data_IF_534425198773
#
_entry.id   IF_534425198773
#
_cell.length_a   1.000
_cell.length_b   1.000
_cell.length_c   1.000
_cell.angle_alpha   90.00
_cell.angle_beta   90.00
_cell.angle_gamma   90.00
#
_symmetry.space_group_name_H-M   'P 1'
#
loop_
_entity.id
_entity.type
_entity.pdbx_description
1 polymer ?
#
# COMPACT_ATOMS: atom_id res chain seq x y z
N UNK A 1 2.10 -22.22 -14.62
CA UNK A 1 1.42 -21.35 -13.62
C UNK A 1 2.34 -20.84 -12.25
N UNK A 2 1.70 -20.10 -12.02
CA UNK A 2 2.56 -19.69 -10.43
C UNK A 2 2.33 -20.53 -9.50
N UNK A 3 3.28 -21.15 -8.94
CA UNK A 3 3.54 -21.92 -7.68
C UNK A 3 3.13 -20.96 -6.85
N UNK A 4 1.95 -21.25 -5.66
CA UNK A 4 2.15 -20.07 -4.68
C UNK A 4 2.03 -20.44 -3.51
N UNK A 5 2.55 -20.61 -2.20
CA UNK A 5 2.21 -20.84 -0.98
C UNK A 5 1.34 -21.50 -0.92
N UNK A 6 0.85 -22.17 0.51
CA UNK A 6 -0.58 -22.42 0.96
C UNK A 6 -1.53 -21.72 1.68
N UNK A 7 -0.90 -20.47 1.98
CA UNK A 7 -1.60 -19.10 2.33
C UNK A 7 -0.82 -18.00 1.45
N UNK A 8 -1.00 -17.74 -0.06
CA UNK A 8 0.28 -16.68 -0.63
C UNK A 8 -0.47 -15.31 0.20
N UNK A 9 0.14 -14.29 0.23
CA UNK A 9 -0.11 -12.85 0.29
C UNK A 9 -0.45 -11.90 -0.68
N UNK A 10 -1.62 -11.62 -1.29
CA UNK A 10 -1.29 -10.72 -2.23
C UNK A 10 -1.51 -9.26 -1.55
N UNK A 11 -0.29 -8.41 -2.03
CA UNK A 11 -0.06 -7.04 -2.06
C UNK A 11 -0.84 -6.42 -2.94
N UNK A 12 -1.54 -5.60 -2.77
CA UNK A 12 -2.11 -4.85 -3.92
C UNK A 12 -1.79 -3.02 -4.06
N UNK A 13 -1.53 -2.55 -5.36
CA UNK A 13 -1.61 -1.04 -5.09
C UNK A 13 -2.63 -0.39 -6.21
N UNK A 14 -3.41 0.70 -6.36
CA UNK A 14 -4.44 1.01 -7.37
C UNK A 14 -3.89 2.62 -7.13
N UNK A 15 -3.43 2.87 -8.37
CA UNK A 15 -3.31 4.67 -8.38
C UNK A 15 -2.86 5.28 -9.45
N UNK A 16 -2.60 6.14 -9.56
CA UNK A 16 -2.08 6.95 -11.14
C UNK A 16 -0.09 6.65 -10.75
N UNK A 17 0.23 6.19 -11.77
CA UNK A 17 1.62 6.24 -12.28
C UNK A 17 2.03 7.56 -12.00
N UNK A 18 3.00 8.24 -11.55
CA UNK A 18 3.27 9.64 -11.06
C UNK A 18 4.44 8.81 -10.20
N UNK A 19 5.99 10.14 -10.24
CA UNK A 19 6.79 10.04 -9.72
C UNK A 19 6.77 10.15 -8.30
N UNK A 20 5.27 10.94 -7.69
CA UNK A 20 5.20 10.65 -6.22
C UNK A 20 4.91 9.68 -6.22
N UNK A 21 4.32 8.68 -6.51
CA UNK A 21 4.02 7.45 -6.31
C UNK A 21 4.75 6.49 -6.19
N UNK A 22 5.94 6.38 -7.25
CA UNK A 22 6.63 5.61 -7.58
C UNK A 22 7.79 5.71 -7.50
N UNK A 23 8.43 6.85 -7.16
CA UNK A 23 9.38 7.23 -6.51
C UNK A 23 10.44 6.34 -6.16
N UNK A 24 9.68 5.91 -4.22
CA UNK A 24 10.37 5.10 -3.74
C UNK A 24 10.38 3.61 -4.22
N UNK A 25 10.23 3.43 -5.04
CA UNK A 25 9.48 1.91 -5.28
C UNK A 25 11.15 1.82 -6.98
N UNK A 26 11.37 3.14 -7.46
CA UNK A 26 12.65 3.13 -8.03
C UNK A 26 13.61 3.24 -7.52
N UNK A 27 13.85 3.33 -6.42
CA UNK A 27 14.51 4.13 -5.38
C UNK A 27 16.14 2.86 -5.44
N UNK A 28 17.47 3.17 -6.14
CA UNK A 28 18.32 1.74 -6.11
C UNK A 28 18.42 2.05 -4.49
N UNK A 29 18.83 0.73 -4.05
CA UNK A 29 19.23 0.09 -2.71
C UNK A 29 20.65 0.00 -2.46
N UNK A 30 21.26 -0.59 -1.56
CA UNK A 30 23.01 -0.90 -1.42
C UNK A 30 23.19 -2.24 -2.34
N UNK A 31 22.17 -2.70 -2.37
CA UNK A 31 22.51 -3.99 -2.97
C UNK A 31 22.74 -4.03 -4.82
N UNK A 32 22.00 -2.66 -4.93
CA UNK A 32 21.99 -2.62 -6.36
C UNK A 32 20.84 -2.68 -7.04
N UNK A 33 20.00 -3.09 -6.39
CA UNK A 33 18.55 -3.36 -7.17
C UNK A 33 17.86 -2.08 -6.77
N UNK A 34 16.65 -2.53 -7.40
CA UNK A 34 15.72 -1.51 -6.89
C UNK A 34 14.63 -1.70 -6.00
N UNK A 35 13.58 -0.70 -5.08
CA UNK A 35 13.13 -1.18 -3.58
C UNK A 35 11.86 -1.91 -3.70
N UNK A 36 11.98 -2.18 -5.65
CA UNK A 36 10.24 -3.04 -5.41
C UNK A 36 10.88 -4.33 -5.97
N UNK A 37 12.20 -4.22 -6.71
CA UNK A 37 12.89 -5.35 -6.94
C UNK A 37 13.11 -6.59 -5.53
N UNK A 38 13.68 -5.74 -4.59
CA UNK A 38 14.03 -6.27 -3.34
C UNK A 38 12.58 -6.56 -2.54
N UNK A 39 11.60 -5.97 -2.83
CA UNK A 39 10.41 -6.16 -1.84
C UNK A 39 9.80 -7.40 -2.73
N UNK A 40 9.75 -7.50 -4.15
CA UNK A 40 9.63 -9.14 -4.77
C UNK A 40 10.28 -9.82 -4.76
N UNK A 41 11.77 -9.98 -4.34
CA UNK A 41 12.75 -11.04 -3.71
C UNK A 41 11.88 -11.20 -1.92
N UNK A 42 11.96 -10.55 -1.50
CA UNK A 42 11.08 -10.39 0.06
C UNK A 42 9.62 -11.48 0.23
N UNK A 43 9.29 -10.55 -1.51
CA UNK A 43 7.68 -11.79 -1.15
C UNK A 43 8.31 -13.09 -1.87
N UNK A 44 8.91 -13.52 -2.19
CA UNK A 44 9.49 -14.73 -2.89
C UNK A 44 8.10 -15.73 -3.60
N UNK A 45 8.26 -16.83 -3.20
CA UNK A 45 6.77 -17.55 -3.67
C UNK A 45 5.72 -17.70 -2.44
N UNK A 46 5.97 -16.88 -1.77
CA UNK A 46 4.72 -16.72 -0.66
C UNK A 46 3.56 -15.72 -1.24
N UNK A 47 3.48 -14.80 -2.01
CA UNK A 47 2.39 -14.24 -2.94
C UNK A 47 2.80 -13.51 -3.92
N UNK A 48 2.16 -12.82 -4.89
CA UNK A 48 2.16 -11.68 -5.84
C UNK A 48 1.74 -10.46 -5.49
N UNK A 49 2.24 -9.54 -5.88
CA UNK A 49 2.29 -7.86 -6.36
C UNK A 49 1.39 -7.72 -7.49
N UNK A 50 -0.25 -7.17 -7.12
CA UNK A 50 -0.42 -6.35 -8.59
C UNK A 50 -0.72 -5.38 -8.28
N UNK A 51 -0.03 -4.50 -9.04
CA UNK A 51 -0.62 -2.87 -9.45
C UNK A 51 -1.25 -2.05 -10.60
N UNK A 52 -2.03 -1.66 -10.20
CA UNK A 52 -3.44 -1.08 -11.07
C UNK A 52 -3.02 0.55 -11.61
N UNK A 53 -2.83 0.82 -12.89
CA UNK A 53 -2.66 2.31 -12.96
C UNK A 53 -1.90 2.75 -14.42
N UNK A 54 -2.00 3.82 -14.60
CA UNK A 54 -2.02 4.67 -16.12
C UNK A 54 -1.14 5.77 -15.47
N UNK A 55 -0.37 6.31 -16.32
CA UNK A 55 0.20 7.66 -15.99
C UNK A 55 1.44 8.15 -16.98
N UNK A 56 2.90 8.17 -16.20
CA UNK A 56 3.60 9.00 -16.81
C UNK A 56 4.53 7.52 -17.76
N UNK A 57 4.51 7.77 -18.98
CA UNK A 57 5.35 6.45 -19.92
C UNK A 57 6.68 5.60 -19.46
N UNK A 58 7.37 6.46 -18.68
CA UNK A 58 8.66 6.19 -18.50
C UNK A 58 8.50 4.74 -16.99
N UNK A 59 7.22 6.01 -16.30
CA UNK A 59 7.30 4.65 -15.23
C UNK A 59 6.61 3.46 -15.47
N UNK A 60 5.53 3.76 -16.43
CA UNK A 60 4.89 2.44 -16.79
C UNK A 60 5.73 1.39 -17.64
N UNK A 61 6.69 2.08 -18.79
CA UNK A 61 8.01 1.03 -19.12
C UNK A 61 9.13 0.80 -17.86
N UNK A 62 9.11 1.59 -17.11
CA UNK A 62 9.85 0.81 -15.78
C UNK A 62 8.88 -0.02 -15.26
N UNK A 63 7.99 -0.27 -14.86
CA UNK A 63 7.00 -1.18 -14.03
C UNK A 63 6.61 -2.57 -14.78
N UNK A 64 6.68 -1.75 -16.49
CA UNK A 64 6.49 -3.08 -17.38
C UNK A 64 7.89 -4.06 -17.04
N UNK A 65 9.15 -3.35 -17.57
CA UNK A 65 10.33 -4.12 -17.51
C UNK A 65 10.18 -5.08 -16.21
N UNK A 66 10.14 -4.27 -14.77
CA UNK A 66 10.14 -5.32 -13.74
C UNK A 66 9.27 -6.43 -13.61
N UNK A 67 7.45 -6.40 -14.31
CA UNK A 67 6.88 -7.24 -14.72
C UNK A 67 7.28 -8.39 -15.45
N UNK A 68 8.34 -8.02 -17.18
CA UNK A 68 8.41 -9.37 -17.49
C UNK A 68 10.03 -10.18 -17.26
N UNK A 69 10.17 -9.65 -15.34
CA UNK A 69 11.38 -10.32 -14.96
C UNK A 69 11.01 -11.14 -13.99
N UNK A 70 10.03 -11.04 -13.36
CA UNK A 70 9.30 -11.18 -11.56
C UNK A 70 8.35 -12.03 -11.83
N UNK A 71 8.12 -12.99 -11.96
CA UNK A 71 7.05 -14.02 -12.21
C UNK A 71 6.00 -13.44 -11.11
N UNK A 72 6.27 -12.94 -9.96
CA UNK A 72 5.10 -12.58 -8.50
C UNK A 72 5.33 -10.98 -8.70
N UNK A 73 5.37 -10.26 -9.71
CA UNK A 73 4.66 -9.31 -10.43
C UNK A 73 4.00 -9.21 -11.33
N UNK A 74 2.56 -8.35 -11.05
CA UNK A 74 1.36 -7.75 -12.10
C UNK A 74 1.41 -6.47 -12.10
N UNK A 75 1.79 -6.20 -13.05
CA UNK A 75 1.62 -4.45 -14.01
C UNK A 75 0.57 -4.56 -14.45
N UNK A 76 -0.89 -3.97 -14.08
CA UNK A 76 -2.06 -3.68 -15.01
C UNK A 76 -2.00 -2.51 -15.71
N UNK A 77 -1.58 -2.14 -16.79
CA UNK A 77 -1.24 -0.93 -17.24
C UNK A 77 -2.73 -0.45 -17.87
N UNK A 78 -3.44 0.54 -17.39
CA UNK A 78 -4.97 1.42 -17.62
C UNK A 78 -5.37 1.26 -15.85
N UNK A 79 -6.83 1.97 -16.28
CA UNK A 79 -7.80 1.90 -15.40
C UNK A 79 -9.11 1.39 -15.53
N UNK A 80 -9.30 0.30 -14.69
CA UNK A 80 -10.75 0.01 -14.81
C UNK A 80 -11.41 0.00 -13.34
N UNK A 81 -12.85 0.32 -13.14
CA UNK A 81 -13.23 0.55 -12.03
C UNK A 81 -13.22 -1.00 -11.41
N UNK A 82 -14.04 -1.88 -12.21
CA UNK A 82 -13.84 -3.16 -11.63
C UNK A 82 -12.90 -3.82 -11.23
N UNK A 83 -11.74 -3.84 -11.76
CA UNK A 83 -10.41 -4.12 -11.10
C UNK A 83 -10.35 -3.42 -9.78
N UNK A 84 -10.58 -2.23 -9.88
CA UNK A 84 -9.86 -1.62 -8.78
C UNK A 84 -10.92 -1.90 -7.45
N UNK A 85 -11.83 -1.72 -7.48
CA UNK A 85 -12.75 -2.45 -6.80
C UNK A 85 -12.79 -3.85 -6.11
N UNK A 86 -12.11 -4.81 -7.34
CA UNK A 86 -11.70 -6.33 -6.56
C UNK A 86 -10.41 -5.89 -6.52
N UNK A 87 -9.50 -5.30 -6.64
CA UNK A 87 -7.99 -5.35 -5.93
C UNK A 87 -8.48 -4.59 -3.98
N UNK A 88 -9.03 -3.68 -4.16
CA UNK A 88 -9.37 -2.98 -2.76
C UNK A 88 -10.43 -4.28 -2.07
N UNK A 89 -10.84 -5.26 -2.27
CA UNK A 89 -11.73 -5.80 -1.55
C UNK A 89 -11.03 -7.32 -1.62
N UNK A 90 -10.17 -7.87 -2.61
CA UNK A 90 -9.59 -9.14 -2.03
C UNK A 90 -8.02 -9.47 -2.01
N UNK A 91 -7.78 -8.19 -1.94
CA UNK A 91 -5.77 -7.99 -1.41
C UNK A 91 -5.85 -8.29 -0.34
N UNK A 92 -4.64 -8.64 0.77
CA UNK A 92 -3.84 -9.02 1.86
C UNK A 92 -3.37 -7.63 2.78
N UNK A 93 -2.58 -6.76 1.48
CA UNK A 93 -2.26 -5.81 2.03
C UNK A 93 -2.23 -4.97 0.78
N UNK A 94 -2.45 -3.24 1.35
CA UNK A 94 -2.53 -2.32 -0.04
C UNK A 94 -1.20 -1.68 0.52
N UNK A 95 -0.13 -1.46 -0.51
CA UNK A 95 0.88 -0.90 -0.37
C UNK A 95 0.47 0.65 -1.39
N UNK A 96 0.91 1.94 -0.18
CA UNK A 96 0.94 2.90 -0.61
C UNK A 96 2.70 3.90 -0.17
N UNK A 97 3.43 3.83 -0.98
CA UNK A 97 4.95 4.06 -0.95
C UNK A 97 5.00 5.68 -1.61
N UNK A 98 3.83 6.13 -1.60
CA UNK A 98 3.87 7.86 -1.77
C UNK A 98 4.90 8.37 -0.89
N UNK A 99 5.82 9.38 -1.86
CA UNK A 99 6.82 10.38 -1.22
C UNK A 99 5.88 12.12 -1.10
N UNK A 100 4.60 11.83 -1.51
CA UNK A 100 3.34 12.93 -0.97
C UNK A 100 2.10 12.70 -0.97
N UNK A 101 1.30 12.81 -0.08
CA UNK A 101 0.30 12.33 -0.18
C UNK A 101 -1.13 13.40 0.17
N UNK A 102 -1.25 14.49 -0.34
CA UNK A 102 -2.27 15.64 1.05
C UNK A 102 -3.64 14.92 1.30
N UNK A 103 -4.33 14.03 0.71
CA UNK A 103 -5.42 13.02 1.35
C UNK A 103 -5.32 11.80 1.00
N UNK A 104 -5.00 11.35 0.05
CA UNK A 104 -5.11 9.71 -0.29
C UNK A 104 -6.80 9.20 -0.26
N UNK A 105 -7.34 8.80 -1.20
CA UNK A 105 -8.02 8.02 -0.91
C UNK A 105 -8.31 6.66 -1.29
N UNK A 106 -7.37 6.05 -1.71
CA UNK A 106 -7.45 4.23 -2.35
C UNK A 106 -6.60 3.93 -1.06
N UNK A 107 -6.64 4.29 0.50
CA UNK A 107 -6.34 3.66 1.23
C UNK A 107 -7.69 3.22 2.18
N UNK A 108 -8.18 4.39 2.25
CA UNK A 108 -9.80 4.41 2.46
C UNK A 108 -10.70 3.59 2.39
N UNK A 109 -10.63 3.20 0.07
CA UNK A 109 -11.12 2.01 0.04
C UNK A 109 -10.67 1.16 0.44
N UNK A 110 -9.57 0.53 0.21
CA UNK A 110 -8.53 -0.65 0.66
C UNK A 110 -8.63 -1.09 2.19
N UNK A 111 -9.09 0.14 3.25
CA UNK A 111 -9.76 -0.57 4.34
C UNK A 111 -10.88 -0.63 4.50
N UNK A 112 -12.02 -0.26 3.66
CA UNK A 112 -13.50 -0.42 4.01
C UNK A 112 -13.30 -1.41 2.98
N UNK A 113 -12.82 -2.37 2.37
CA UNK A 113 -12.54 -3.92 1.82
C UNK A 113 -12.16 -4.67 2.96
N UNK A 114 -11.40 -4.34 3.81
CA UNK A 114 -10.55 -5.40 5.17
C UNK A 114 -9.48 -5.02 5.09
N UNK A 115 -8.38 -4.13 4.41
CA UNK A 115 -6.95 -4.92 3.36
C UNK A 115 -6.53 -3.86 4.17
N UNK A 116 -5.53 -3.85 5.15
CA UNK A 116 -4.89 -3.14 6.25
C UNK A 116 -3.86 -2.40 5.04
N UNK A 117 -3.56 -1.45 5.27
CA UNK A 117 -2.80 -0.70 4.46
C UNK A 117 -0.76 -0.01 5.06
N UNK A 118 -0.01 -0.22 3.90
CA UNK A 118 1.60 -0.12 4.17
C UNK A 118 1.69 1.22 3.29
N UNK A 119 2.18 2.07 4.23
CA UNK A 119 1.86 3.57 3.93
C UNK A 119 3.18 3.99 4.22
N UNK A 120 4.01 4.89 3.11
CA UNK A 120 4.52 6.37 3.93
C UNK A 120 3.67 6.72 4.74
N UNK A 121 4.08 7.26 6.06
CA UNK A 121 3.65 8.46 7.53
C UNK A 121 3.75 9.95 6.86
N UNK A 122 2.80 10.24 5.63
CA UNK A 122 3.08 11.86 5.24
C UNK A 122 1.70 12.22 4.49
N UNK A 123 1.11 13.68 5.10
CA UNK A 123 0.08 13.87 4.80
C UNK A 123 -1.13 13.41 5.25
N UNK A 124 -2.70 12.99 4.53
CA UNK A 124 -3.52 12.56 4.88
C UNK A 124 -2.95 10.97 4.94
N UNK A 125 -2.25 10.29 5.16
CA UNK A 125 -1.70 8.88 5.05
C UNK A 125 -1.77 8.46 6.55
N UNK A 126 -0.84 10.14 7.26
CA UNK A 126 -0.84 10.31 8.69
C UNK A 126 -2.24 10.32 9.49
N UNK A 127 -2.94 10.44 8.79
CA UNK A 127 -4.09 11.22 9.83
C UNK A 127 -5.31 9.70 9.67
N UNK A 128 -4.99 8.96 8.80
CA UNK A 128 -6.08 7.92 8.47
C UNK A 128 -5.63 6.80 8.76
N UNK A 129 -4.47 6.12 8.48
CA UNK A 129 -3.84 4.77 9.41
C UNK A 129 -3.07 5.57 10.35
N UNK A 130 -3.66 4.34 11.28
CA UNK A 130 -2.61 4.24 12.56
C UNK A 130 -1.74 2.41 12.89
N UNK A 131 -0.39 2.75 13.00
CA UNK A 131 -0.05 1.75 12.99
C UNK A 131 0.00 0.86 13.72
N UNK A 132 -0.11 -0.32 13.60
CA UNK A 132 -0.32 -1.88 13.97
C UNK A 132 -1.69 -2.13 14.27
N UNK A 133 -2.54 -0.51 14.09
CA UNK A 133 -3.49 -0.97 14.61
C UNK A 133 -4.67 -1.12 12.99
N UNK A 134 -4.68 -0.39 11.96
CA UNK A 134 -5.44 -0.78 10.94
C UNK A 134 -4.31 -0.70 9.30
N UNK A 135 -3.41 -0.84 10.21
CA UNK A 135 -1.94 -0.97 8.57
C UNK A 135 -0.94 -0.74 9.32
N UNK A 136 -0.02 -0.23 8.60
CA UNK A 136 1.58 0.00 8.62
C UNK A 136 1.91 1.22 8.46
N UNK A 137 3.26 1.60 8.71
CA UNK A 137 3.37 2.90 8.60
C UNK A 137 5.19 2.97 8.69
N UNK A 138 5.65 3.87 8.09
CA UNK A 138 7.43 3.75 7.69
C UNK A 138 7.21 5.55 7.56
N UNK A 139 8.59 5.92 7.93
CA UNK A 139 9.06 7.20 7.36
C UNK A 139 10.68 7.21 7.24
N UNK A 140 10.78 8.22 6.89
CA UNK A 140 12.53 8.30 6.67
C UNK A 140 12.80 10.33 5.81
N UNK A 141 14.00 10.20 6.75
CA UNK A 141 14.61 11.46 6.07
C UNK A 141 14.92 11.59 5.05
N UNK A 142 15.18 10.94 3.50
CA UNK A 142 15.84 10.70 2.71
C UNK A 142 15.42 9.55 2.11
N UNK A 143 15.23 9.37 0.69
CA UNK A 143 14.70 8.63 0.03
C UNK A 143 15.21 7.02 0.34
N UNK A 144 16.50 6.83 0.01
CA UNK A 144 17.29 5.58 0.82
C UNK A 144 16.61 4.72 1.90
N UNK A 145 16.48 5.89 2.82
CA UNK A 145 15.86 5.64 4.04
C UNK A 145 14.60 5.18 4.27
N UNK A 146 13.97 6.23 3.33
CA UNK A 146 12.64 5.47 3.37
C UNK A 146 12.44 4.23 2.27
N UNK A 147 12.47 3.77 1.54
CA UNK A 147 12.99 2.34 0.84
C UNK A 147 13.16 1.32 1.92
N UNK A 148 14.17 1.98 2.71
CA UNK A 148 14.94 0.69 3.74
C UNK A 148 13.58 0.33 4.70
N UNK A 149 13.19 1.63 5.08
CA UNK A 149 11.82 1.21 5.99
C UNK A 149 10.89 0.95 5.51
N UNK A 150 10.74 1.25 4.25
CA UNK A 150 9.39 0.46 3.35
C UNK A 150 9.47 -0.72 3.93
N UNK A 151 10.95 -1.70 3.27
CA UNK A 151 11.12 -2.80 3.01
C UNK A 151 11.01 -3.25 4.64
N UNK A 152 11.84 -3.03 5.75
CA UNK A 152 11.81 -3.60 6.93
C UNK A 152 10.35 -3.71 7.34
N UNK A 153 9.10 -2.49 6.82
CA UNK A 153 7.93 -2.53 7.15
C UNK A 153 7.15 -3.54 6.51
N UNK A 154 7.60 -3.90 5.64
CA UNK A 154 7.11 -5.01 4.85
C UNK A 154 7.23 -6.52 4.87
N UNK A 155 8.27 -6.71 5.78
CA UNK A 155 9.29 -7.75 5.86
C UNK A 155 8.29 -8.18 7.23
N UNK A 156 7.98 -6.78 7.95
CA UNK A 156 7.33 -7.15 9.66
C UNK A 156 5.81 -7.27 9.21
N UNK A 157 5.35 -6.87 8.31
CA UNK A 157 3.94 -7.02 7.82
C UNK A 157 4.13 -8.79 7.37
N UNK A 158 4.60 -9.37 6.49
CA UNK A 158 4.88 -10.64 6.09
C UNK A 158 4.77 -11.38 7.48
N UNK A 159 5.91 -11.28 8.12
CA UNK A 159 6.18 -12.25 9.31
C UNK A 159 4.91 -11.77 10.11
N UNK A 160 4.12 -11.09 10.61
CA UNK A 160 2.94 -11.11 11.31
C UNK A 160 2.20 -11.82 10.81
N UNK A 161 1.36 -11.59 9.43
CA UNK A 161 0.68 -12.66 8.62
C UNK A 161 0.91 -13.66 8.97
N UNK A 162 2.31 -14.43 8.58
CA UNK A 162 2.34 -16.25 8.66
C UNK A 162 2.55 -16.15 10.10
N UNK A 163 3.18 -15.40 11.23
CA UNK A 163 3.22 -16.29 12.56
C UNK A 163 2.26 -15.82 13.71
N UNK A 164 1.33 -15.02 13.25
CA UNK A 164 0.26 -14.35 13.89
C UNK A 164 -0.59 -14.05 13.57
N UNK A 165 -1.15 -15.15 12.57
CA UNK A 165 -2.99 -14.75 11.85
C UNK A 165 -4.14 -14.17 12.36
N UNK A 166 -4.23 -14.59 14.07
CA UNK A 166 -5.37 -13.88 14.78
C UNK A 166 -4.35 -12.04 14.69
N UNK A 167 -3.52 -11.60 14.94
CA UNK A 167 -3.17 -10.21 15.26
C UNK A 167 -3.72 -9.85 13.59
N UNK A 168 -3.14 -10.65 12.81
CA UNK A 168 -3.69 -9.79 11.37
C UNK A 168 -5.49 -9.75 10.73
N UNK A 169 -5.74 -10.95 11.41
CA UNK A 169 -7.58 -10.77 11.25
C UNK A 169 -8.00 -9.52 12.39
N UNK A 170 -7.54 -9.32 13.64
CA UNK A 170 -7.84 -7.99 14.17
C UNK A 170 -7.61 -6.92 13.24
N UNK A 171 -6.37 -6.88 13.05
CA UNK A 171 -6.16 -5.62 11.73
C UNK A 171 -6.94 -5.29 11.04
N UNK A 172 -6.98 -6.50 10.01
CA UNK A 172 -8.24 -6.39 9.05
C UNK A 172 -9.78 -5.65 9.39
N UNK A 173 -10.27 -6.39 10.92
CA UNK A 173 -11.10 -6.00 11.10
C UNK A 173 -11.17 -4.82 11.87
N UNK A 174 -9.87 -3.97 12.23
CA UNK A 174 -10.30 -2.82 12.18
C UNK A 174 -9.83 -1.67 11.05
N UNK A 175 -9.37 -2.55 10.16
CA UNK A 175 -9.05 -1.68 9.13
C UNK A 175 -10.51 -1.38 8.53
N UNK A 176 -11.54 -2.84 8.73
CA UNK A 176 -12.38 -2.89 7.91
C UNK A 176 -14.03 -1.98 9.01
N UNK A 177 -13.58 -1.87 10.19
CA UNK A 177 -14.31 -1.08 10.67
C UNK A 177 -14.02 0.87 10.65
N UNK A 178 -12.67 0.99 10.35
CA UNK A 178 -12.38 2.35 9.79
C UNK A 178 -13.51 3.07 8.92
N UNK A 179 -13.80 4.40 9.22
CA UNK A 179 -14.78 4.79 8.56
C UNK A 179 -14.39 6.26 8.05
N UNK A 180 -14.64 7.17 7.47
CA UNK A 180 -14.56 8.72 7.09
C UNK A 180 -16.05 9.14 6.64
N UNK A 181 -17.06 9.22 6.87
CA UNK A 181 -18.09 9.51 6.70
C UNK A 181 -18.15 11.29 7.13
N UNK A 182 -18.65 11.59 6.35
CA UNK A 182 -19.24 13.16 6.13
C UNK A 182 -20.20 13.51 7.53
N UNK A 183 -21.12 12.51 7.65
CA UNK A 183 -21.75 12.99 9.00
C UNK A 183 -21.13 12.89 10.54
N UNK A 184 -19.64 12.05 10.32
CA UNK A 184 -18.91 12.57 11.29
C UNK A 184 -18.14 13.87 11.53
N UNK A 185 -17.73 14.17 10.30
CA UNK A 185 -16.83 15.48 9.53
C UNK A 185 -17.92 16.60 9.92
N UNK A 186 -18.51 16.45 9.85
CA UNK A 186 -19.60 17.60 9.81
C UNK A 186 -20.34 18.14 11.30
N UNK A 187 -19.84 16.95 12.22
CA UNK A 187 -20.23 17.18 13.56
C UNK A 187 -19.11 17.92 13.94
N UNK A 188 -17.89 17.75 14.05
CA UNK A 188 -16.82 17.65 14.30
C UNK A 188 -16.79 19.71 13.32
N UNK A 189 -16.90 19.96 12.54
CA UNK A 189 -17.46 21.34 12.23
C UNK A 189 -18.24 22.34 12.79
N UNK A 190 -19.26 21.56 13.03
CA UNK A 190 -20.22 22.17 14.17
C UNK A 190 -19.27 22.48 15.67
N UNK A 191 -19.15 21.70 16.05
CA UNK A 191 -18.53 21.08 17.43
C UNK A 191 -17.12 22.47 17.81
N UNK A 192 -16.48 22.59 17.05
CA UNK A 192 -15.24 22.89 16.66
C UNK A 192 -14.81 24.55 16.12
N UNK A 193 -15.95 24.82 15.12
CA UNK A 193 -15.71 26.08 14.45
C UNK A 193 -17.09 26.91 14.49
N UNK A 194 -18.38 26.12 14.66
CA UNK A 194 -19.91 26.94 15.26
C UNK A 194 -20.17 27.12 16.53
N UNK A 195 -19.78 26.59 17.19
CA UNK A 195 -20.33 25.93 18.82
C UNK A 195 -19.07 26.58 19.50
N UNK A 196 -17.91 26.90 19.49
CA UNK A 196 -17.22 27.52 20.31
C UNK A 196 -16.40 29.26 20.36
N UNK A 197 -18.07 29.63 19.29
CA UNK A 197 -17.61 31.16 18.82
C UNK A 197 -18.28 32.27 19.61
#
# INVERSE_FOLDING_TARGET
GLYMGTNPIILTSVGRITDQKIRLLQQTMNNGKTAIQTLLTLLADDGVFILLGSGDSKLEDFLTQVASTNTNFMFLKGYSEALSESLYNSGDLFLMPSSFEPCGISQMLSMRGGQPCLAHRVGGLSDTIIDNQNGFTFTGGKPLEQAENMLSCFESALTKKKQNPQAWEIMSKNALATRFLWRDVAQDYIKYLYMNS
#
